data_IF_677196637468
#
_entry.id   IF_677196637468
#
_cell.length_a   1.000
_cell.length_b   1.000
_cell.length_c   1.000
_cell.angle_alpha   90.00
_cell.angle_beta   90.00
_cell.angle_gamma   90.00
#
_symmetry.space_group_name_H-M   'P 1'
#
loop_
_entity.id
_entity.type
_entity.pdbx_description
1 polymer ?
#
# COMPACT_ATOMS: atom_id res chain seq x y z
N UNK A 1 -29.31 -17.06 -34.81
CA UNK A 1 -28.81 -16.84 -33.22
C UNK A 1 -29.23 -14.97 -32.96
N UNK A 2 -30.22 -15.46 -32.14
CA UNK A 2 -30.66 -13.77 -31.55
C UNK A 2 -29.19 -13.28 -30.89
N UNK A 3 -29.22 -11.81 -31.30
CA UNK A 3 -28.34 -10.95 -30.12
C UNK A 3 -28.52 -11.14 -28.96
N UNK A 4 -27.44 -11.62 -28.01
CA UNK A 4 -27.57 -11.46 -26.42
C UNK A 4 -27.79 -9.76 -26.18
N UNK A 5 -28.97 -9.33 -25.22
CA UNK A 5 -29.18 -8.41 -24.49
C UNK A 5 -28.66 -8.32 -23.37
N UNK A 6 -27.80 -7.72 -22.91
CA UNK A 6 -27.52 -7.47 -21.30
C UNK A 6 -28.92 -7.12 -21.04
N UNK A 7 -29.17 -7.66 -20.21
CA UNK A 7 -30.51 -7.36 -18.91
C UNK A 7 -30.17 -6.43 -18.20
N UNK A 8 -30.50 -5.19 -18.02
CA UNK A 8 -31.01 -4.18 -17.24
C UNK A 8 -29.73 -3.31 -16.73
N UNK A 9 -28.78 -2.11 -17.43
CA UNK A 9 -28.20 -1.21 -17.00
C UNK A 9 -28.50 -0.59 -16.05
N UNK A 10 -28.24 -0.42 -14.68
CA UNK A 10 -28.81 0.34 -14.06
C UNK A 10 -27.83 2.04 -14.14
N UNK A 11 -26.85 2.06 -15.21
CA UNK A 11 -26.05 3.15 -15.49
C UNK A 11 -26.74 4.31 -16.42
N UNK A 12 -27.31 3.49 -17.10
CA UNK A 12 -28.41 4.23 -18.27
C UNK A 12 -29.51 4.75 -17.62
N UNK A 13 -29.90 4.07 -16.03
CA UNK A 13 -30.97 5.06 -15.54
C UNK A 13 -30.75 6.47 -15.34
N UNK A 14 -31.89 6.97 -15.67
CA UNK A 14 -31.70 9.20 -16.01
C UNK A 14 -31.87 9.05 -14.32
N UNK A 15 -32.45 8.44 -13.25
CA UNK A 15 -32.51 8.79 -12.13
C UNK A 15 -31.26 8.41 -11.22
N UNK A 16 -30.32 7.29 -11.40
CA UNK A 16 -29.39 7.88 -10.92
C UNK A 16 -28.16 8.77 -10.98
N UNK A 17 -28.23 9.03 -12.35
CA UNK A 17 -27.72 10.32 -12.83
C UNK A 17 -28.37 11.69 -12.43
N UNK A 18 -29.75 11.48 -12.26
CA UNK A 18 -29.89 13.28 -11.71
C UNK A 18 -29.77 13.27 -10.12
N UNK A 19 -30.20 11.81 -9.35
CA UNK A 19 -29.24 11.93 -7.98
C UNK A 19 -28.01 12.72 -7.94
N UNK A 20 -26.87 12.37 -8.56
CA UNK A 20 -25.42 12.06 -8.35
C UNK A 20 -25.74 13.94 -8.66
N UNK A 21 -26.39 14.34 -9.89
CA UNK A 21 -26.40 15.71 -10.76
C UNK A 21 -26.33 16.51 -9.30
N UNK A 22 -28.14 15.91 -9.00
CA UNK A 22 -28.61 17.22 -7.53
C UNK A 22 -27.66 17.20 -6.61
N UNK A 23 -27.25 16.21 -5.90
CA UNK A 23 -26.12 16.45 -4.79
C UNK A 23 -25.01 17.20 -4.56
N UNK A 24 -24.64 18.18 -3.67
CA UNK A 24 -23.58 18.39 -3.39
C UNK A 24 -22.99 17.87 -2.63
N UNK A 25 -21.98 16.84 -2.94
CA UNK A 25 -21.07 15.79 -1.77
C UNK A 25 -20.28 16.85 -1.97
N UNK A 26 -19.74 17.18 -0.55
CA UNK A 26 -18.64 17.52 0.48
C UNK A 26 -17.11 17.08 0.22
N UNK A 27 -16.06 17.04 -0.76
CA UNK A 27 -14.74 16.26 -1.12
C UNK A 27 -14.30 16.66 0.74
N UNK A 28 -13.66 15.41 1.34
CA UNK A 28 -13.27 15.89 2.34
C UNK A 28 -11.82 16.22 2.02
N UNK A 29 -11.06 17.55 2.59
CA UNK A 29 -10.00 17.82 2.00
C UNK A 29 -8.83 16.82 2.82
N UNK A 30 -9.02 16.22 3.96
CA UNK A 30 -7.74 15.09 4.28
C UNK A 30 -7.82 13.92 3.09
N UNK A 31 -8.24 13.87 2.43
CA UNK A 31 -8.24 12.48 1.58
C UNK A 31 -8.08 13.08 0.31
N UNK A 32 -8.04 14.21 -0.36
CA UNK A 32 -8.30 14.96 -1.92
C UNK A 32 -7.16 13.88 -2.98
N UNK A 33 -6.16 13.61 -2.44
CA UNK A 33 -5.89 12.73 -3.18
C UNK A 33 -5.68 11.54 -2.84
N UNK A 34 -5.23 9.97 -3.51
CA UNK A 34 -5.10 8.80 -3.34
C UNK A 34 -3.20 8.90 -2.99
N UNK A 35 -3.58 8.07 -1.78
CA UNK A 35 -2.03 7.86 -1.30
C UNK A 35 -1.63 6.37 -1.51
N UNK A 36 -0.69 6.50 -3.00
CA UNK A 36 0.23 5.47 -3.49
C UNK A 36 1.37 4.67 -2.97
N UNK A 37 1.90 5.79 -1.95
CA UNK A 37 2.95 5.60 -1.43
C UNK A 37 3.15 6.03 0.11
N UNK A 38 3.57 5.75 1.09
CA UNK A 38 3.53 5.48 2.46
C UNK A 38 4.97 5.42 3.07
N UNK A 39 5.80 6.30 3.41
CA UNK A 39 6.95 6.33 4.26
C UNK A 39 7.09 6.15 5.75
N UNK A 40 7.96 4.99 6.36
CA UNK A 40 7.76 5.38 7.60
C UNK A 40 9.47 5.57 7.78
N UNK A 41 10.46 6.50 8.65
CA UNK A 41 11.23 6.97 8.42
C UNK A 41 11.61 5.95 10.30
N UNK A 42 12.82 5.89 10.75
CA UNK A 42 13.16 5.32 11.86
C UNK A 42 12.10 3.59 12.02
N UNK A 43 11.71 2.94 11.14
CA UNK A 43 10.53 2.26 11.45
C UNK A 43 11.25 0.85 12.72
N UNK A 44 12.19 0.56 12.46
CA UNK A 44 12.63 -0.51 13.40
C UNK A 44 12.93 0.74 14.47
N UNK A 45 13.06 -0.17 16.34
CA UNK A 45 13.98 0.44 16.94
C UNK A 45 15.41 0.71 16.36
N UNK A 46 16.17 1.56 16.70
CA UNK A 46 17.59 1.85 16.16
C UNK A 46 18.44 0.27 16.24
N UNK A 47 18.75 0.27 17.71
CA UNK A 47 19.35 -1.37 18.04
C UNK A 47 18.90 -2.14 16.45
N UNK A 48 17.76 -2.86 16.86
CA UNK A 48 17.69 -3.61 15.66
C UNK A 48 17.64 -3.65 15.01
N UNK A 49 17.20 -2.38 13.90
CA UNK A 49 17.81 -2.05 12.66
C UNK A 49 19.42 -2.11 12.37
N UNK A 50 20.28 -2.26 13.30
CA UNK A 50 21.57 -1.96 13.49
C UNK A 50 22.13 -3.28 13.57
N UNK A 51 21.47 -4.07 14.05
CA UNK A 51 21.45 -5.30 14.66
C UNK A 51 21.46 -6.51 13.31
N UNK A 52 20.37 -6.30 12.37
CA UNK A 52 20.27 -6.65 11.35
C UNK A 52 21.55 -6.29 10.03
N UNK A 53 21.80 -5.16 10.22
CA UNK A 53 22.55 -4.44 9.35
C UNK A 53 23.87 -5.47 9.65
N UNK A 54 24.49 -5.28 10.74
CA UNK A 54 25.34 -5.98 11.07
C UNK A 54 25.97 -7.15 11.18
N UNK A 55 24.82 -8.18 10.22
CA UNK A 55 24.58 -8.96 10.10
C UNK A 55 25.38 -9.28 8.89
N UNK A 56 24.49 -8.63 7.93
CA UNK A 56 25.23 -8.25 6.91
C UNK A 56 26.33 -8.03 6.60
N UNK A 57 27.04 -7.01 6.70
CA UNK A 57 27.83 -6.56 7.23
C UNK A 57 29.26 -7.18 7.75
N UNK A 58 29.37 -7.92 8.82
CA UNK A 58 29.86 -9.48 8.88
C UNK A 58 30.09 -10.29 8.05
N UNK A 59 29.32 -10.27 7.67
CA UNK A 59 29.21 -11.67 6.72
C UNK A 59 30.12 -11.36 5.49
N UNK A 60 29.58 -10.24 4.79
CA UNK A 60 30.73 -9.75 3.62
C UNK A 60 31.68 -8.88 3.94
N UNK A 61 32.68 -8.65 5.28
CA UNK A 61 33.53 -8.41 6.09
C UNK A 61 34.93 -8.94 5.01
N UNK A 62 35.12 -9.85 5.37
CA UNK A 62 36.16 -10.33 4.53
C UNK A 62 36.02 -11.75 3.15
N UNK A 63 36.03 -11.15 2.44
CA UNK A 63 35.75 -11.80 1.15
C UNK A 63 36.68 -13.00 0.90
N UNK A 64 37.55 -13.61 1.77
CA UNK A 64 38.43 -14.08 1.82
C UNK A 64 37.86 -15.67 2.66
N UNK A 65 36.96 -15.61 3.64
CA UNK A 65 36.17 -16.47 4.77
C UNK A 65 34.96 -17.34 4.07
N UNK A 66 35.36 -18.79 4.03
CA UNK A 66 33.90 -19.29 3.74
C UNK A 66 33.22 -19.74 4.44
N UNK A 67 31.63 -19.16 4.51
CA UNK A 67 30.64 -19.73 5.34
C UNK A 67 29.49 -19.66 4.90
N UNK A 68 29.06 -20.86 4.98
CA UNK A 68 27.35 -21.52 4.07
C UNK A 68 26.57 -19.81 3.69
N UNK A 69 26.41 -19.24 4.63
CA UNK A 69 25.67 -17.92 4.46
C UNK A 69 26.32 -17.30 3.03
N UNK A 70 27.32 -17.17 2.57
CA UNK A 70 28.05 -16.69 1.50
C UNK A 70 27.18 -17.83 0.42
N UNK A 71 26.78 -18.67 0.39
CA UNK A 71 26.18 -19.31 -0.89
C UNK A 71 24.71 -19.45 -1.04
N UNK A 72 23.80 -18.26 0.04
CA UNK A 72 22.66 -18.38 0.09
C UNK A 72 22.24 -17.61 -1.02
N UNK A 73 22.91 -16.42 -1.80
CA UNK A 73 22.72 -15.47 -2.43
C UNK A 73 22.58 -15.94 -4.01
N UNK A 74 21.40 -15.94 -4.45
CA UNK A 74 20.66 -16.06 -5.87
C UNK A 74 21.25 -14.51 -6.74
N UNK A 75 21.97 -14.88 -8.05
CA UNK A 75 22.31 -13.48 -8.63
C UNK A 75 21.46 -14.38 -9.93
N UNK A 76 20.56 -13.20 -10.63
CA UNK A 76 20.12 -12.94 -11.41
C UNK A 76 19.78 -12.45 -12.82
N UNK A 77 20.64 -12.52 -13.50
CA UNK A 77 20.45 -11.31 -15.11
C UNK A 77 18.99 -11.60 -16.06
N UNK A 78 18.38 -11.51 -15.84
CA UNK A 78 16.71 -11.69 -17.07
C UNK A 78 16.87 -9.60 -17.86
N UNK A 79 17.06 -10.14 -19.12
CA UNK A 79 17.09 -8.86 -20.03
C UNK A 79 15.80 -8.63 -19.93
N UNK A 80 15.64 -6.88 -20.16
CA UNK A 80 14.72 -6.24 -20.17
C UNK A 80 13.22 -6.31 -18.73
N UNK A 81 14.14 -7.17 -17.50
CA UNK A 81 13.30 -7.49 -16.32
C UNK A 81 13.87 -6.88 -15.31
N UNK A 82 15.45 -7.21 -14.90
CA UNK A 82 16.37 -7.15 -13.30
C UNK A 82 17.40 -7.31 -14.00
N UNK A 83 18.50 -7.13 -12.90
CA UNK A 83 19.69 -7.61 -12.39
C UNK A 83 19.70 -7.72 -11.25
N UNK A 84 19.82 -8.18 -10.26
CA UNK A 84 19.63 -8.25 -9.05
C UNK A 84 19.79 -9.41 -8.00
N UNK A 85 20.66 -9.78 -6.78
CA UNK A 85 21.18 -10.50 -5.94
C UNK A 85 19.75 -10.15 -4.59
N UNK A 86 19.38 -11.72 -4.37
CA UNK A 86 18.73 -11.91 -3.79
C UNK A 86 19.05 -13.37 -2.52
N UNK A 87 18.06 -12.94 -1.85
CA UNK A 87 17.67 -14.64 -0.46
C UNK A 87 16.76 -14.33 0.32
N UNK A 88 16.01 -15.22 0.83
CA UNK A 88 15.30 -15.33 2.02
C UNK A 88 15.80 -14.68 3.31
N UNK A 89 15.07 -13.57 3.45
CA UNK A 89 15.36 -13.01 5.08
C UNK A 89 15.56 -14.24 6.14
N UNK A 90 14.35 -15.27 6.41
CA UNK A 90 14.36 -16.12 7.40
C UNK A 90 15.48 -17.30 7.46
N UNK A 91 15.90 -17.32 6.13
CA UNK A 91 16.97 -18.21 6.18
C UNK A 91 18.60 -17.83 6.17
N UNK A 92 18.73 -16.15 5.98
CA UNK A 92 19.56 -15.50 6.04
C UNK A 92 20.16 -14.86 7.53
N UNK A 93 19.14 -14.53 8.13
CA UNK A 93 18.93 -13.69 9.86
C UNK A 93 18.75 -15.09 10.97
N UNK A 94 19.78 -14.86 11.75
CA UNK A 94 19.61 -15.96 13.13
C UNK A 94 17.99 -15.22 13.29
N UNK A 95 17.43 -16.49 13.84
CA UNK A 95 15.92 -16.41 14.29
C UNK A 95 15.29 -16.07 15.14
N UNK A 96 16.32 -15.41 16.11
CA UNK A 96 15.39 -14.41 17.14
C UNK A 96 15.54 -12.88 16.25
N UNK A 97 16.44 -12.54 15.41
CA UNK A 97 16.37 -11.40 14.51
C UNK A 97 15.13 -11.16 13.92
N UNK A 98 15.21 -12.12 12.83
CA UNK A 98 14.38 -12.47 12.03
C UNK A 98 12.60 -12.76 12.53
N UNK A 99 12.57 -12.83 13.75
CA UNK A 99 11.13 -13.04 14.49
C UNK A 99 10.70 -11.84 14.95
N UNK A 100 11.63 -11.09 15.89
CA UNK A 100 11.55 -9.65 15.44
C UNK A 100 11.28 -8.88 14.53
N UNK A 101 11.84 -8.77 13.94
CA UNK A 101 11.62 -8.03 12.12
C UNK A 101 10.31 -8.33 11.89
N UNK A 102 10.07 -9.65 11.74
CA UNK A 102 8.31 -10.21 11.01
C UNK A 102 7.58 -9.30 11.77
N UNK A 103 7.80 -9.79 13.44
CA UNK A 103 6.76 -9.20 14.68
C UNK A 103 6.70 -7.67 14.27
N UNK A 104 7.53 -7.11 13.95
CA UNK A 104 7.21 -5.63 14.03
C UNK A 104 6.72 -5.62 12.52
N UNK A 105 6.99 -5.77 11.46
CA UNK A 105 5.92 -5.66 10.08
C UNK A 105 4.60 -6.18 10.23
N UNK A 106 4.40 -7.25 10.92
CA UNK A 106 2.93 -7.90 11.16
C UNK A 106 2.36 -6.82 12.05
N UNK A 107 3.05 -6.13 12.99
CA UNK A 107 2.09 -5.81 14.11
C UNK A 107 1.75 -4.07 13.25
N UNK A 108 2.84 -3.05 12.22
CA UNK A 108 2.93 -2.44 11.73
C UNK A 108 1.26 -2.38 10.53
N UNK A 109 1.67 -4.03 9.55
CA UNK A 109 0.44 -4.19 9.38
C UNK A 109 -1.29 -4.23 9.75
N UNK A 110 -0.88 -5.04 10.94
CA UNK A 110 -2.08 -4.78 11.26
C UNK A 110 -2.79 -3.60 11.44
N UNK A 111 -1.96 -2.63 12.78
CA UNK A 111 -2.52 -1.11 13.29
C UNK A 111 -2.53 -0.50 11.67
N UNK A 112 -1.28 -0.12 10.92
CA UNK A 112 -1.92 0.63 9.66
C UNK A 112 -2.91 0.35 8.80
N UNK A 113 -2.23 -0.94 8.30
CA UNK A 113 -2.68 -1.28 6.91
C UNK A 113 -3.79 -2.32 7.04
N UNK A 114 -4.32 -3.09 7.84
CA UNK A 114 -5.65 -3.79 8.42
C UNK A 114 -5.02 -5.17 7.63
N UNK A 115 -3.40 -5.39 7.66
CA UNK A 115 -3.45 -6.54 7.02
C UNK A 115 -2.66 -7.74 7.92
N UNK A 116 -3.42 -8.56 8.08
CA UNK A 116 -3.68 -9.81 9.32
C UNK A 116 -2.24 -10.89 8.80
N UNK A 117 -1.60 -10.66 8.21
CA UNK A 117 -0.26 -11.37 7.38
C UNK A 117 0.53 -10.97 6.39
N UNK A 118 1.61 -11.19 5.85
CA UNK A 118 2.71 -11.06 5.30
C UNK A 118 3.10 -12.10 4.14
N UNK A 119 3.67 -11.64 3.15
CA UNK A 119 4.71 -12.46 1.47
C UNK A 119 5.61 -13.20 2.99
N UNK A 120 6.37 -14.24 2.79
CA UNK A 120 7.50 -14.26 2.46
C UNK A 120 8.66 -13.41 2.29
N UNK A 121 9.25 -13.00 3.89
CA UNK A 121 10.66 -11.33 3.51
C UNK A 121 11.52 -11.92 2.86
N UNK A 122 11.87 -11.24 1.27
CA UNK A 122 13.22 -11.25 0.61
C UNK A 122 14.01 -10.28 1.21
N UNK A 123 15.11 -10.62 0.93
CA UNK A 123 16.00 -9.49 1.03
C UNK A 123 17.10 -9.33 -0.38
N UNK A 124 16.81 -8.34 -0.74
CA UNK A 124 17.79 -8.09 -2.10
C UNK A 124 18.71 -7.01 -1.40
N UNK A 125 20.16 -7.09 -2.66
CA UNK A 125 21.13 -5.89 -2.50
C UNK A 125 21.53 -5.93 -4.26
N UNK A 126 22.25 -4.55 -4.14
CA UNK A 126 21.86 -3.94 -5.38
C UNK A 126 23.19 -3.14 -5.49
N UNK A 127 24.36 -3.46 -6.20
CA UNK A 127 25.67 -2.88 -6.91
C UNK A 127 25.62 -2.63 -8.27
N UNK A 128 26.72 -1.94 -8.53
CA UNK A 128 27.01 -1.65 -9.86
C UNK A 128 26.18 -2.41 -11.27
N UNK A 129 24.94 -2.23 -11.80
CA UNK A 129 24.56 -2.87 -12.75
C UNK A 129 23.52 -3.44 -12.28
N UNK A 130 22.94 -3.10 -10.91
CA UNK A 130 22.17 -3.79 -10.25
C UNK A 130 20.30 -3.08 -10.82
N UNK A 131 19.61 -3.83 -11.57
CA UNK A 131 18.06 -2.65 -11.38
C UNK A 131 16.86 -3.60 -11.36
N UNK A 132 15.69 -2.95 -11.13
CA UNK A 132 14.88 -3.73 -11.52
C UNK A 132 13.83 -2.92 -12.71
N UNK A 133 13.21 -3.62 -13.89
CA UNK A 133 12.36 -2.44 -14.77
C UNK A 133 11.02 -2.72 -14.03
N UNK A 134 10.14 -2.02 -14.80
CA UNK A 134 8.53 -1.43 -14.58
C UNK A 134 7.90 -2.58 -14.68
N UNK A 135 7.30 -3.05 -14.03
CA UNK A 135 7.12 -4.11 -12.91
C UNK A 135 5.82 -4.17 -12.21
N UNK A 136 4.54 -4.95 -12.52
CA UNK A 136 3.86 -4.59 -11.22
C UNK A 136 3.39 -6.21 -10.43
N UNK A 137 2.85 -5.91 -8.99
CA UNK A 137 3.01 -7.17 -8.17
C UNK A 137 1.88 -8.11 -8.04
N UNK A 138 0.57 -7.46 -8.75
CA UNK A 138 -0.79 -7.97 -8.49
C UNK A 138 -0.67 -9.78 -9.14
N UNK A 139 -1.13 -10.47 -7.96
CA UNK A 139 -2.20 -10.28 -7.07
C UNK A 139 -1.31 -10.07 -5.88
N UNK A 140 -0.22 -10.08 -5.22
CA UNK A 140 0.24 -11.04 -3.81
C UNK A 140 -0.46 -10.03 -2.68
N UNK A 141 -0.84 -8.77 -3.03
CA UNK A 141 -1.37 -8.51 -1.77
C UNK A 141 -1.57 -7.00 -2.03
N UNK A 142 -2.74 -6.22 -1.18
CA UNK A 142 -3.21 -4.36 -1.20
C UNK A 142 -1.90 -3.66 -1.12
N UNK A 143 -1.19 -4.16 -0.48
CA UNK A 143 0.17 -3.14 -0.37
C UNK A 143 1.86 -3.81 -0.62
N UNK A 144 2.59 -3.44 -1.10
CA UNK A 144 3.96 -3.86 -1.12
C UNK A 144 4.60 -2.73 -0.09
N UNK A 145 5.68 -4.02 0.28
CA UNK A 145 6.63 -3.24 0.99
C UNK A 145 8.33 -3.34 1.00
N UNK A 146 9.09 -2.07 1.28
CA UNK A 146 10.50 -2.20 1.12
C UNK A 146 10.77 -1.52 2.21
N UNK A 147 11.86 -2.21 2.97
CA UNK A 147 12.05 -1.59 4.21
C UNK A 147 13.86 -1.96 3.81
N UNK A 148 14.78 -0.46 4.31
CA UNK A 148 16.00 -0.30 3.92
C UNK A 148 16.76 -0.65 4.73
N UNK A 149 18.02 -1.40 4.66
CA UNK A 149 19.22 -1.41 5.69
C UNK A 149 20.26 -0.61 4.64
N UNK A 150 20.12 -0.19 3.85
CA UNK A 150 21.28 0.52 3.25
C UNK A 150 22.04 1.79 4.31
N UNK A 151 23.54 2.12 3.76
CA UNK A 151 24.51 2.47 5.24
C UNK A 151 24.61 3.92 5.05
N UNK A 152 23.08 4.93 5.05
CA UNK A 152 23.07 5.58 4.65
C UNK A 152 22.00 6.28 5.70
N UNK A 153 21.82 7.56 6.17
CA UNK A 153 20.50 7.79 6.66
C UNK A 153 20.37 9.26 5.94
N UNK A 154 21.26 9.87 5.34
CA UNK A 154 20.97 10.83 4.38
C UNK A 154 21.40 10.12 2.75
N UNK A 155 20.86 10.36 1.85
CA UNK A 155 20.18 9.30 0.99
C UNK A 155 21.51 10.23 -0.04
N UNK A 156 21.22 11.57 0.50
CA UNK A 156 22.27 12.59 -0.74
C UNK A 156 23.99 11.93 -0.63
N UNK A 157 24.26 11.10 0.53
CA UNK A 157 25.53 11.00 0.43
C UNK A 157 25.99 9.23 0.47
N UNK A 158 25.09 8.72 0.04
CA UNK A 158 25.17 7.18 -0.31
C UNK A 158 26.42 7.18 -1.77
N UNK A 159 27.07 5.98 -1.75
CA UNK A 159 28.46 5.77 -1.90
C UNK A 159 27.78 5.49 -3.72
N UNK A 160 26.22 5.41 -4.05
CA UNK A 160 26.54 4.96 -5.20
C UNK A 160 25.20 5.90 -5.90
N UNK A 161 25.03 5.74 -7.52
CA UNK A 161 23.78 6.63 -7.58
C UNK A 161 22.87 5.54 -7.91
N UNK A 162 21.90 6.23 -8.24
CA UNK A 162 20.49 5.23 -8.61
C UNK A 162 19.68 4.33 -6.97
N UNK A 163 19.44 3.17 -7.18
CA UNK A 163 18.85 2.32 -6.02
C UNK A 163 17.24 3.21 -5.47
N UNK A 164 17.09 4.54 -5.95
CA UNK A 164 15.12 4.72 -5.94
C UNK A 164 14.32 3.57 -6.40
N UNK A 165 13.67 3.25 -5.11
CA UNK A 165 12.13 2.26 -5.82
C UNK A 165 11.77 3.83 -6.55
N UNK A 166 11.33 3.40 -7.94
CA UNK A 166 10.49 4.01 -8.97
C UNK A 166 9.20 3.84 -9.51
N UNK A 167 7.83 4.42 -9.22
CA UNK A 167 6.53 4.24 -9.34
C UNK A 167 6.22 5.25 -10.12
N UNK A 168 5.32 5.22 -11.12
CA UNK A 168 4.48 5.28 -11.84
C UNK A 168 3.65 6.60 -11.56
N UNK A 169 3.41 7.54 -11.91
CA UNK A 169 2.70 8.56 -10.92
C UNK A 169 1.21 8.26 -11.70
N UNK A 170 0.07 8.43 -11.23
CA UNK A 170 -1.37 8.58 -11.34
C UNK A 170 -1.36 9.28 -12.73
N UNK A 171 -1.08 10.10 -13.09
CA UNK A 171 -1.67 10.79 -14.13
C UNK A 171 -0.87 10.03 -15.02
N UNK A 172 0.07 9.41 -15.52
CA UNK A 172 0.57 8.84 -16.38
C UNK A 172 -0.06 7.36 -17.17
N UNK A 173 -1.01 6.72 -15.93
CA UNK A 173 -1.43 5.85 -16.58
C UNK A 173 -2.59 6.01 -17.11
N UNK A 174 -3.46 7.63 -17.12
CA UNK A 174 -4.03 8.09 -18.10
C UNK A 174 -3.90 9.30 -18.50
N UNK A 175 -2.80 9.25 -19.42
CA UNK A 175 -1.62 10.01 -20.31
C UNK A 175 -2.64 11.03 -21.11
N UNK A 176 -3.42 10.50 -21.79
CA UNK A 176 -4.10 11.43 -22.98
C UNK A 176 -5.23 12.63 -22.19
N UNK A 177 -6.04 12.30 -21.19
CA UNK A 177 -6.96 12.86 -20.48
C UNK A 177 -6.30 14.02 -19.88
N UNK A 178 -4.80 14.17 -19.69
CA UNK A 178 -4.23 15.39 -19.30
C UNK A 178 -2.82 15.78 -20.09
N UNK A 179 -3.34 15.42 -21.40
CA UNK A 179 -2.21 16.17 -22.46
C UNK A 179 -1.94 16.96 -22.85
N UNK A 180 -0.71 17.71 -22.63
CA UNK A 180 -0.52 19.39 -23.02
C UNK A 180 0.49 19.55 -23.81
N UNK A 181 0.03 19.78 -25.56
CA UNK A 181 1.65 19.24 -26.50
C UNK A 181 2.14 20.43 -25.93
N UNK A 182 2.30 21.37 -25.21
CA UNK A 182 3.34 22.30 -25.24
C UNK A 182 4.08 22.09 -24.17
N UNK A 183 3.90 20.84 -23.03
CA UNK A 183 4.82 20.44 -22.20
C UNK A 183 5.43 19.50 -22.29
N UNK A 184 6.74 19.09 -22.46
CA UNK A 184 7.85 18.91 -22.40
C UNK A 184 7.63 17.52 -21.05
N UNK A 185 7.46 16.30 -21.50
CA UNK A 185 7.51 15.08 -19.87
C UNK A 185 9.14 14.76 -19.91
N UNK A 186 9.63 14.24 -18.99
CA UNK A 186 10.87 14.06 -18.63
C UNK A 186 10.62 12.89 -17.29
N UNK A 187 11.44 11.72 -17.20
CA UNK A 187 11.19 10.59 -16.46
C UNK A 187 10.60 11.01 -15.01
N UNK A 188 11.22 11.83 -14.38
CA UNK A 188 10.99 12.79 -13.05
C UNK A 188 9.79 13.35 -12.70
N UNK A 189 9.22 13.44 -14.39
CA UNK A 189 7.49 13.39 -14.69
C UNK A 189 6.67 12.58 -14.68
N UNK A 190 7.40 11.18 -14.81
CA UNK A 190 6.95 10.34 -15.33
C UNK A 190 6.63 9.00 -13.60
N UNK A 191 7.87 9.34 -13.28
CA UNK A 191 7.78 8.57 -12.14
C UNK A 191 7.80 9.29 -10.52
N UNK A 192 6.90 8.97 -9.97
CA UNK A 192 7.61 9.12 -8.29
C UNK A 192 9.49 8.38 -8.17
N UNK A 193 10.41 9.06 -7.10
CA UNK A 193 11.45 8.53 -7.10
C UNK A 193 11.43 8.55 -5.69
N UNK A 194 11.37 7.00 -4.89
CA UNK A 194 11.41 7.08 -3.79
C UNK A 194 12.51 6.32 -2.93
N UNK A 195 13.36 7.71 -2.31
CA UNK A 195 14.80 7.48 -1.73
C UNK A 195 14.66 5.99 -0.61
N UNK A 196 15.80 5.16 -0.44
CA UNK A 196 15.58 4.38 0.42
C UNK A 196 16.70 4.60 1.79
N UNK A 197 17.04 5.60 2.40
CA UNK A 197 17.61 5.66 3.62
C UNK A 197 17.59 4.83 4.39
N UNK A 198 18.55 4.21 5.06
CA UNK A 198 18.64 3.28 6.52
C UNK A 198 17.59 3.32 7.46
N UNK A 199 16.75 2.40 8.10
CA UNK A 199 15.39 2.11 8.36
C UNK A 199 14.16 2.37 8.17
N UNK A 200 14.07 2.92 6.61
CA UNK A 200 12.60 3.71 5.89
C UNK A 200 12.34 2.23 5.79
N UNK A 201 11.01 2.17 6.16
CA UNK A 201 9.65 1.34 5.26
C UNK A 201 9.47 2.26 4.42
N UNK A 202 9.16 1.63 3.06
CA UNK A 202 8.69 2.00 2.17
C UNK A 202 7.12 1.51 1.91
N UNK A 203 5.53 1.54 1.65
CA UNK A 203 4.56 0.62 1.43
C UNK A 203 3.95 1.39 0.68
N UNK A 204 3.68 1.01 -0.24
CA UNK A 204 3.24 1.70 -1.47
C UNK A 204 1.94 0.48 -2.63
N UNK A 205 1.45 0.95 -3.54
CA UNK A 205 0.40 0.35 -4.07
C UNK A 205 1.02 -0.56 -5.20
N UNK A 206 0.81 -1.89 -5.31
CA UNK A 206 1.70 -3.03 -6.03
C UNK A 206 0.96 -2.41 -7.50
N UNK A 207 -0.29 -2.36 -7.65
CA UNK A 207 -0.59 -2.33 -8.75
C UNK A 207 -0.77 -1.14 -10.04
N UNK A 208 0.70 -0.42 -9.16
CA UNK A 208 1.15 0.91 -9.57
C UNK A 208 2.48 0.34 -10.71
N UNK A 209 2.64 0.05 -12.01
CA UNK A 209 3.94 -0.40 -12.35
C UNK A 209 5.02 0.31 -11.66
N UNK A 210 5.90 -0.04 -10.98
CA UNK A 210 7.11 0.00 -10.47
C UNK A 210 8.37 -0.52 -10.37
N UNK A 211 9.59 -0.27 -10.01
CA UNK A 211 11.13 -0.78 -10.48
C UNK A 211 12.12 -0.30 -9.61
N UNK A 212 12.99 -0.49 -9.95
CA UNK A 212 14.35 0.11 -8.92
C UNK A 212 15.09 0.69 -9.87
N UNK A 213 15.63 1.69 -9.72
CA UNK A 213 16.80 2.41 -10.76
C UNK A 213 18.01 1.67 -10.48
N UNK A 214 18.36 1.76 -12.06
CA UNK A 214 20.05 0.80 -11.86
C UNK A 214 20.99 1.57 -10.87
N UNK A 215 21.70 1.21 -10.26
CA UNK A 215 22.81 1.50 -9.37
C UNK A 215 24.03 1.34 -10.04
N UNK A 216 24.96 2.60 -9.48
CA UNK A 216 25.59 2.74 -10.51
C UNK A 216 26.91 3.13 -9.72
N UNK A 217 28.05 2.82 -9.54
CA UNK A 217 29.14 3.30 -8.61
C UNK A 217 30.14 2.34 -7.83
N UNK A 218 29.42 1.88 -7.14
CA UNK A 218 29.89 0.64 -5.44
C UNK A 218 29.88 -0.86 -6.60
N UNK A 219 30.78 -1.67 -6.31
CA UNK A 219 31.08 -2.71 -6.31
C UNK A 219 31.42 -3.71 -5.24
N UNK A 220 31.21 -3.00 -4.07
CA UNK A 220 31.41 -4.00 -2.59
C UNK A 220 29.93 -4.12 -2.19
N UNK A 221 28.90 -4.47 -1.92
CA UNK A 221 27.74 -4.88 -1.43
C UNK A 221 27.50 -3.93 0.20
N UNK A 222 28.40 -3.82 0.65
CA UNK A 222 28.52 -3.67 2.01
C UNK A 222 28.02 -1.93 1.55
N UNK A 223 28.59 -1.43 0.56
CA UNK A 223 28.15 -0.03 0.16
C UNK A 223 26.84 0.38 -0.53
N UNK A 224 26.49 -0.48 -1.12
CA UNK A 224 25.48 -0.61 -2.19
C UNK A 224 24.13 -0.95 -1.39
N UNK A 225 22.93 -0.78 -1.74
CA UNK A 225 21.61 -0.78 -1.77
C UNK A 225 20.99 -1.85 -0.72
N UNK A 226 20.84 -1.88 0.11
CA UNK A 226 20.55 -3.31 0.54
C UNK A 226 18.63 -2.93 1.14
N UNK A 227 17.47 -4.16 0.80
CA UNK A 227 16.56 -4.33 1.30
C UNK A 227 16.07 -5.29 1.90
N UNK A 228 14.81 -4.97 2.60
CA UNK A 228 13.74 -6.30 2.76
C UNK A 228 12.68 -5.54 1.75
N UNK A 229 12.40 -6.54 1.45
CA UNK A 229 10.65 -6.43 0.49
C UNK A 229 9.35 -7.57 0.64
N UNK A 230 8.62 -7.52 0.61
CA UNK A 230 7.31 -8.61 0.18
C UNK A 230 6.05 -7.40 0.38
N UNK A 231 5.23 -8.37 0.41
CA UNK A 231 3.45 -8.04 0.60
C UNK A 231 3.11 -7.73 1.89
N UNK A 232 2.26 -7.11 2.34
CA UNK A 232 1.30 -7.13 3.43
C UNK A 232 -0.09 -7.74 2.36
N UNK A 233 -0.79 -9.03 3.28
CA UNK A 233 -1.57 -9.56 2.81
C UNK A 233 -2.79 -10.14 3.76
N UNK A 234 -4.17 -10.67 3.48
CA UNK A 234 -4.92 -11.39 4.37
C UNK A 234 -5.60 -9.55 5.28
N UNK A 235 -6.26 -8.38 4.36
CA UNK A 235 -6.54 -7.64 4.63
C UNK A 235 -8.21 -8.44 5.90
N UNK A 236 -8.17 -7.49 6.92
CA UNK A 236 -9.20 -8.15 7.75
C UNK A 236 -9.22 -6.98 9.43
N UNK A 237 -10.28 -6.71 9.64
CA UNK A 237 -10.40 -6.16 10.86
C UNK A 237 -9.42 -6.20 12.11
N UNK A 238 -8.93 -5.30 12.49
CA UNK A 238 -7.92 -5.79 13.44
C UNK A 238 -8.31 -4.72 15.16
N UNK A 239 -8.23 -5.29 16.09
CA UNK A 239 -8.82 -4.75 17.47
C UNK A 239 -7.72 -4.62 18.08
N UNK A 240 -7.65 -3.34 18.88
CA UNK A 240 -6.76 -3.48 19.77
C UNK A 240 -7.58 -2.38 20.98
N UNK A 241 -7.46 -3.08 21.75
CA UNK A 241 -8.33 -2.77 23.09
C UNK A 241 -9.27 -4.18 24.20
N UNK A 242 -9.41 -3.47 24.78
CA UNK A 242 -10.85 -4.46 25.66
C UNK A 242 -11.78 -5.27 25.16
N UNK A 243 -12.38 -5.07 23.85
CA UNK A 243 -13.58 -5.35 23.27
C UNK A 243 -12.92 -6.51 22.19
N UNK A 244 -13.85 -7.53 22.57
CA UNK A 244 -13.59 -9.10 22.08
C UNK A 244 -14.34 -8.82 20.76
N UNK A 245 -12.99 -9.71 20.32
CA UNK A 245 -13.40 -9.58 18.31
C UNK A 245 -14.67 -10.29 17.89
N UNK A 246 -15.58 -11.50 18.36
CA UNK A 246 -16.59 -12.34 18.23
C UNK A 246 -17.36 -11.02 18.09
N UNK A 247 -17.39 -10.18 19.74
CA UNK A 247 -18.91 -9.37 19.63
C UNK A 247 -18.51 -8.14 18.80
N UNK A 248 -17.30 -8.10 18.47
CA UNK A 248 -16.96 -6.69 17.44
C UNK A 248 -17.80 -7.07 16.14
N UNK A 249 -17.43 -8.45 15.59
CA UNK A 249 -17.93 -9.04 14.58
C UNK A 249 -19.24 -9.35 14.37
N UNK A 250 -20.28 -9.42 14.92
CA UNK A 250 -21.47 -8.95 15.28
C UNK A 250 -22.25 -7.88 15.09
N UNK A 251 -21.87 -6.43 15.51
CA UNK A 251 -21.81 -5.42 15.30
C UNK A 251 -21.40 -4.92 13.75
N UNK A 252 -20.30 -5.57 13.55
CA UNK A 252 -19.74 -5.03 11.85
C UNK A 252 -20.92 -5.83 11.04
N UNK A 253 -21.29 -7.14 11.56
CA UNK A 253 -22.18 -7.66 10.28
C UNK A 253 -23.93 -7.59 10.05
N UNK A 254 -24.32 -6.81 11.57
CA UNK A 254 -25.73 -6.46 11.44
C UNK A 254 -25.53 -4.63 10.72
N UNK A 255 -24.43 -4.01 11.22
CA UNK A 255 -24.33 -2.22 11.22
C UNK A 255 -23.64 -1.83 9.88
N UNK A 256 -22.98 -3.30 8.80
CA UNK A 256 -22.39 -2.88 7.71
C UNK A 256 -22.90 -3.41 6.40
N UNK A 257 -24.65 -3.77 6.50
CA UNK A 257 -25.42 -4.17 5.42
C UNK A 257 -25.71 -3.03 4.55
N UNK A 258 -26.33 -2.04 5.37
CA UNK A 258 -26.46 -0.59 4.20
C UNK A 258 -25.13 0.14 3.67
N UNK A 259 -24.19 -0.53 4.51
CA UNK A 259 -22.80 0.10 3.36
C UNK A 259 -22.19 -0.58 2.58
N UNK A 260 -22.63 -2.55 2.34
CA UNK A 260 -22.56 -3.04 1.27
C UNK A 260 -23.16 -2.38 0.34
N UNK A 261 -24.87 -2.60 0.58
CA UNK A 261 -25.70 -1.94 -0.08
C UNK A 261 -25.44 -0.69 -1.30
N UNK A 262 -24.92 0.65 -0.47
CA UNK A 262 -24.54 1.17 -0.95
C UNK A 262 -23.34 1.60 -1.71
N UNK A 263 -21.86 0.33 -1.34
CA UNK A 263 -20.95 0.01 -2.14
C UNK A 263 -21.22 -0.74 -3.06
N UNK A 264 -21.86 -1.54 -3.40
CA UNK A 264 -22.76 -2.31 -4.33
C UNK A 264 -22.45 -1.44 -5.99
N UNK A 265 -23.22 -0.29 -5.59
CA UNK A 265 -23.74 0.54 -6.40
C UNK A 265 -22.35 1.07 -7.13
N UNK A 266 -21.26 1.18 -6.74
CA UNK A 266 -19.99 1.88 -7.02
C UNK A 266 -19.07 0.69 -7.61
N UNK A 267 -19.20 -0.75 -7.12
CA UNK A 267 -18.50 -1.35 -7.63
C UNK A 267 -18.19 -1.35 -9.12
N UNK A 268 -16.83 -1.87 -9.38
CA UNK A 268 -16.86 -2.00 -10.75
C UNK A 268 -16.21 -0.71 -11.50
N UNK A 269 -16.51 0.61 -10.86
CA UNK A 269 -16.15 1.83 -10.81
C UNK A 269 -14.64 2.41 -10.40
N UNK A 270 -14.60 1.86 -9.54
CA UNK A 270 -13.80 2.24 -8.04
C UNK A 270 -12.61 0.84 -7.85
N UNK A 271 -11.20 0.68 -7.89
CA UNK A 271 -11.08 -0.64 -7.46
C UNK A 271 -9.40 0.45 -6.11
N UNK A 272 -9.58 -0.82 -5.31
CA UNK A 272 -8.33 -0.27 -4.41
C UNK A 272 -8.81 -0.84 -2.81
N UNK A 273 -8.03 -0.04 -1.77
CA UNK A 273 -8.40 -0.62 -0.56
C UNK A 273 -8.29 1.09 0.37
N UNK A 274 -9.35 1.04 1.23
CA UNK A 274 -9.58 2.15 1.99
C UNK A 274 -9.32 1.57 3.57
N UNK A 275 -8.32 2.39 4.31
CA UNK A 275 -8.54 1.86 5.86
C UNK A 275 -8.92 2.56 6.07
N UNK A 276 -9.86 2.74 7.25
CA UNK A 276 -10.37 3.62 8.32
C UNK A 276 -9.96 2.83 9.72
N UNK A 277 -9.83 4.22 11.17
CA UNK A 277 -9.54 3.78 12.07
C UNK A 277 -10.79 4.26 12.85
N UNK A 278 -11.07 3.36 13.53
CA UNK A 278 -12.10 3.65 14.70
C UNK A 278 -11.79 3.72 16.05
N UNK A 279 -11.96 4.75 17.01
CA UNK A 279 -12.37 4.45 18.52
C UNK A 279 -13.31 4.25 18.75
N UNK A 280 -13.74 3.46 19.52
CA UNK A 280 -14.84 2.67 20.28
C UNK A 280 -14.83 3.07 21.85
N UNK A 281 -15.63 3.77 22.24
CA UNK A 281 -15.73 4.06 23.62
C UNK A 281 -15.92 2.97 24.60
N UNK A 282 -15.50 2.98 25.43
CA UNK A 282 -15.03 1.50 26.44
C UNK A 282 -16.38 1.52 27.25
N UNK A 283 -17.03 2.62 27.56
CA UNK A 283 -18.33 3.20 28.07
C UNK A 283 -19.61 2.97 28.06
N UNK A 284 -19.79 3.17 26.61
CA UNK A 284 -20.84 3.00 25.86
C UNK A 284 -20.76 2.44 24.77
N UNK A 285 -19.77 1.84 23.99
CA UNK A 285 -19.37 1.30 22.87
C UNK A 285 -19.72 2.45 21.46
N UNK A 286 -20.23 3.44 21.30
CA UNK A 286 -20.19 4.01 20.54
C UNK A 286 -18.93 4.79 19.84
N UNK A 287 -18.93 4.85 18.88
CA UNK A 287 -17.57 5.08 18.50
C UNK A 287 -17.40 7.06 17.66
N UNK A 288 -16.06 7.16 18.83
CA UNK A 288 -16.05 8.36 19.08
C UNK A 288 -15.26 9.26 17.99
N UNK A 289 -14.44 8.16 17.60
CA UNK A 289 -13.54 9.19 16.20
C UNK A 289 -13.46 8.11 14.95
N UNK A 290 -13.45 8.80 14.02
CA UNK A 290 -12.37 8.06 12.66
C UNK A 290 -12.24 9.03 12.08
N UNK A 291 -10.38 7.84 11.84
CA UNK A 291 -9.56 8.56 10.78
C UNK A 291 -9.44 7.74 9.79
N UNK A 292 -8.36 8.22 8.83
CA UNK A 292 -8.22 7.59 7.56
C UNK A 292 -6.61 7.15 7.41
N UNK A 293 -6.46 5.73 7.65
CA UNK A 293 -5.10 5.37 7.27
C UNK A 293 -4.54 5.08 6.26
N UNK A 294 -5.04 4.66 5.12
CA UNK A 294 -4.44 4.31 3.96
C UNK A 294 -5.46 4.53 3.06
N UNK A 295 -5.58 4.95 2.26
CA UNK A 295 -6.36 4.87 0.59
C UNK A 295 -5.63 4.76 -0.67
N UNK A 296 -5.77 3.82 -1.13
CA UNK A 296 -5.30 3.57 -2.10
C UNK A 296 -6.25 3.85 -3.72
N UNK A 297 -7.63 4.31 -3.32
CA UNK A 297 -9.03 4.03 -4.12
C UNK A 297 -8.36 4.49 -5.43
N UNK A 298 -8.71 4.39 -6.67
CA UNK A 298 -8.48 4.73 -8.11
C UNK A 298 -9.71 4.04 -8.59
N UNK A 299 -10.35 5.35 -9.94
CA UNK A 299 -10.85 4.80 -10.83
C UNK A 299 -10.47 3.71 -11.73
N UNK A 300 -11.64 2.78 -12.51
CA UNK A 300 -11.69 1.78 -12.85
C UNK A 300 -11.48 2.20 -14.53
N UNK A 301 -10.53 2.90 -15.41
CA UNK A 301 -10.78 3.77 -16.62
C UNK A 301 -11.65 2.39 -17.65
N UNK A 302 -12.69 2.87 -18.29
CA UNK A 302 -13.43 1.85 -19.65
C UNK A 302 -14.67 1.35 -18.63
N UNK A 303 -15.41 1.66 -17.92
CA UNK A 303 -16.75 1.36 -18.00
C UNK A 303 -17.71 2.14 -18.37
N UNK A 304 -17.58 1.88 -19.81
CA UNK A 304 -18.50 2.25 -20.76
C UNK A 304 -18.41 3.92 -20.95
N UNK A 305 -17.83 3.96 -22.66
CA UNK A 305 -17.53 5.41 -22.71
C UNK A 305 -18.80 6.76 -22.92
N UNK A 306 -20.39 5.66 -22.95
CA UNK A 306 -21.67 6.24 -23.13
C UNK A 306 -21.71 6.72 -21.53
N UNK A 307 -21.14 5.69 -20.49
CA UNK A 307 -21.42 6.04 -18.73
C UNK A 307 -20.11 7.42 -18.72
N UNK A 308 -19.08 7.14 -19.00
CA UNK A 308 -17.84 8.37 -18.61
C UNK A 308 -18.08 9.36 -19.11
N UNK A 309 -19.03 9.26 -20.77
CA UNK A 309 -19.32 11.13 -21.06
C UNK A 309 -20.59 11.38 -20.62
N UNK A 310 -21.80 10.81 -19.69
CA UNK A 310 -22.77 11.03 -18.73
C UNK A 310 -21.97 11.78 -17.68
N UNK A 311 -21.21 11.23 -17.30
CA UNK A 311 -20.35 11.65 -16.03
C UNK A 311 -19.30 13.00 -16.47
N UNK A 312 -20.18 14.03 -16.50
CA UNK A 312 -19.21 15.07 -16.65
C UNK A 312 -17.43 15.60 -16.57
N UNK A 313 -17.71 16.35 -17.91
CA UNK A 313 -16.29 16.80 -17.41
C UNK A 313 -15.50 17.51 -16.20
N UNK A 314 -14.48 17.14 -15.92
CA UNK A 314 -14.11 17.88 -14.35
C UNK A 314 -14.68 17.95 -13.43
N UNK A 315 -15.30 16.84 -12.84
CA UNK A 315 -16.09 16.99 -11.51
C UNK A 315 -16.12 15.79 -11.17
N UNK A 316 -15.76 14.51 -12.01
CA UNK A 316 -15.92 13.10 -10.97
C UNK A 316 -15.12 12.18 -10.55
N UNK A 317 -13.61 12.52 -10.39
CA UNK A 317 -12.77 11.82 -9.62
C UNK A 317 -12.42 12.05 -8.53
N UNK A 318 -13.09 13.37 -8.04
CA UNK A 318 -12.73 13.48 -6.83
C UNK A 318 -14.32 13.15 -5.69
N UNK A 319 -15.38 12.86 -6.55
CA UNK A 319 -16.65 12.53 -6.22
C UNK A 319 -16.67 11.29 -6.01
N UNK A 320 -16.60 10.68 -6.63
CA UNK A 320 -16.96 8.73 -6.85
C UNK A 320 -15.72 8.27 -5.63
N UNK A 321 -14.69 8.91 -5.05
CA UNK A 321 -13.77 8.58 -4.33
C UNK A 321 -14.26 9.50 -3.02
N UNK A 322 -14.74 10.52 -3.00
CA UNK A 322 -15.51 11.13 -2.09
C UNK A 322 -17.04 10.63 -1.37
N UNK A 323 -17.57 10.07 -2.44
CA UNK A 323 -18.76 9.44 -2.21
C UNK A 323 -18.47 8.29 -1.04
N UNK A 324 -18.00 7.04 -2.27
CA UNK A 324 -17.47 6.13 -0.69
C UNK A 324 -16.61 6.69 0.55
N UNK A 325 -16.06 7.59 0.42
CA UNK A 325 -15.61 8.14 1.84
C UNK A 325 -16.87 8.20 2.53
N UNK A 326 -17.72 9.44 2.33
CA UNK A 326 -19.12 9.75 2.84
C UNK A 326 -19.91 8.41 3.44
N UNK A 327 -20.07 8.00 2.58
CA UNK A 327 -20.76 6.36 2.93
C UNK A 327 -20.15 5.70 3.91
N UNK A 328 -18.57 5.53 3.77
CA UNK A 328 -17.86 4.93 4.37
C UNK A 328 -17.92 5.46 5.82
N UNK A 329 -17.74 6.67 6.26
CA UNK A 329 -17.99 7.49 7.12
C UNK A 329 -19.03 7.53 8.05
N UNK A 330 -20.38 7.88 7.52
CA UNK A 330 -21.22 7.85 7.66
C UNK A 330 -21.93 6.21 8.47
N UNK A 331 -21.61 5.56 7.85
CA UNK A 331 -21.92 4.34 8.39
C UNK A 331 -21.24 3.76 9.25
N UNK A 332 -19.79 3.77 9.38
CA UNK A 332 -18.91 3.73 10.36
C UNK A 332 -18.92 4.25 12.09
N UNK A 333 -19.17 5.62 11.54
CA UNK A 333 -19.69 6.77 12.45
C UNK A 333 -21.12 5.99 13.58
N UNK A 334 -21.63 5.81 12.66
CA UNK A 334 -23.20 5.11 12.96
C UNK A 334 -23.09 3.83 13.96
N UNK A 335 -22.21 3.16 13.61
CA UNK A 335 -21.63 1.83 14.37
C UNK A 335 -21.73 2.05 15.87
N UNK A 336 -22.82 0.88 16.37
CA UNK A 336 -22.31 0.59 18.14
C UNK A 336 -22.11 -0.53 18.16
N UNK A 337 -20.71 -0.58 19.39
CA UNK A 337 -20.52 -1.40 19.65
C UNK A 337 -21.24 -2.01 20.94
N UNK A 338 -20.91 -3.38 21.55
CA UNK A 338 -21.00 -3.97 23.54
C UNK A 338 -19.80 -3.14 24.28
N UNK A 339 -20.18 -2.28 25.14
CA UNK A 339 -19.63 -1.41 26.23
C UNK A 339 -18.27 -2.85 26.99
N UNK A 340 -16.96 -2.08 26.81
CA UNK A 340 -16.37 -2.94 27.52
C UNK A 340 -15.97 -2.68 28.49
N UNK A 341 -16.25 -3.38 30.01
CA UNK A 341 -16.58 -2.95 30.81
C UNK A 341 -15.83 -2.66 32.21
N UNK A 342 -14.49 -2.11 31.28
CA UNK A 342 -12.97 -1.95 31.98
C UNK A 342 -12.87 -0.20 31.66
N UNK A 343 -13.73 0.30 30.72
CA UNK A 343 -13.52 1.75 30.29
C UNK A 343 -12.92 2.22 29.59
N UNK A 344 -12.08 1.59 29.21
CA UNK A 344 -10.68 1.54 28.42
C UNK A 344 -11.36 1.48 26.79
N UNK A 345 -11.36 2.15 26.22
CA UNK A 345 -11.67 2.55 24.61
C UNK A 345 -10.60 1.11 24.24
N UNK A 346 -11.32 0.89 23.10
CA UNK A 346 -11.01 -0.04 21.07
C UNK A 346 -10.40 0.84 20.75
N UNK A 347 -9.25 0.15 19.56
CA UNK A 347 -8.91 0.83 18.44
C UNK A 347 -9.25 -0.23 17.50
N UNK A 348 -10.21 -0.27 16.06
CA UNK A 348 -10.37 -0.90 15.46
C UNK A 348 -10.42 -0.34 13.96
N UNK A 349 -8.99 -1.45 13.38
CA UNK A 349 -8.83 -0.85 12.16
C UNK A 349 -9.21 -1.75 11.10
N UNK A 350 -9.88 -1.04 10.47
CA UNK A 350 -11.33 -1.60 9.06
C UNK A 350 -10.62 -1.36 7.92
N UNK A 351 -10.03 -2.84 7.34
CA UNK A 351 -9.85 -2.68 5.67
C UNK A 351 -11.17 -2.88 4.85
N UNK A 352 -11.00 -2.22 3.65
CA UNK A 352 -12.30 -1.85 2.83
C UNK A 352 -11.78 -2.15 1.29
N UNK A 353 -12.10 -3.27 0.59
CA UNK A 353 -11.18 -3.46 -0.45
C UNK A 353 -12.11 -3.68 -1.59
N UNK A 354 -12.05 -3.04 -2.85
CA UNK A 354 -12.44 -2.95 -4.08
C UNK A 354 -11.73 -3.79 -4.51
N UNK A 355 -12.74 -5.08 -5.43
CA UNK A 355 -11.55 -5.12 -6.42
C UNK A 355 -12.17 -4.62 -7.60
#
# INVERSE_FOLDING_TARGET
>A
MRPWRPSYDPWSDPRVLAELESREIPVLEELTSAQHVITVDNFLPAPQAAELRSVFDGRFADPRSCHPERFLWDYWHVPDQYTLVRTQAAVYFPDELYGRLEEALLSYGEAALGCRAISPIWMSYYVDGCLQELHCDNPHGPFAFVLSLTPTTDWSQREFVGGETMILQPHVLNYWRNYDPRKGMELQHLVTRVPSPFNRLTVFDPRFPHGVREVRGTKDPRKGRLVLHGWFTEPAPFFDGPLDAADAEVALNEGLEPLWEALEAVSGLITGTLIARLNISGADGSVTELSWLADTLVEVPNHDRAAADALLEDRVLPRLRALVHNEVRDCLVGLGFPAAGAGRDTKLTFPIVFE
#
